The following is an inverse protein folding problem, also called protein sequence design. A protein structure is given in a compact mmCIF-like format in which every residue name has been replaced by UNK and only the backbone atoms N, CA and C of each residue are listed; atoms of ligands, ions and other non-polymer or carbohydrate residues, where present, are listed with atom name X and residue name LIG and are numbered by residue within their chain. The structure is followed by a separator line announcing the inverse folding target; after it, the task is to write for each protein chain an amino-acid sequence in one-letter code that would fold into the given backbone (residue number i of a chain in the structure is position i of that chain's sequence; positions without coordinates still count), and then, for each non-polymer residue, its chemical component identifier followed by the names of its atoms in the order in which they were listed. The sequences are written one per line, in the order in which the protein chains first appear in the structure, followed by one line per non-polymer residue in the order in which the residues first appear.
data_IF_152015610282
#
_entry.id   IF_152015610282
#
_cell.length_a   1.000
_cell.length_b   1.000
_cell.length_c   1.000
_cell.angle_alpha   90.00
_cell.angle_beta   90.00
_cell.angle_gamma   90.00
#
_symmetry.space_group_name_H-M   'P 1'
#
loop_
_entity.id
_entity.type
_entity.pdbx_description
1 polymer ?
#
# COMPACT_ATOMS: atom_id res chain seq x y z
N UNK A 1 3.39 -0.29 24.23
CA UNK A 1 2.13 -0.17 23.06
C UNK A 1 2.06 0.93 21.88
N UNK A 2 1.42 1.07 21.33
CA UNK A 2 1.30 2.21 20.24
C UNK A 2 0.24 2.41 20.14
N UNK A 3 -0.36 3.90 20.19
CA UNK A 3 -1.77 4.40 19.81
C UNK A 3 -1.26 5.78 19.21
N UNK A 4 -1.93 5.91 17.82
CA UNK A 4 -1.51 7.33 17.28
C UNK A 4 -2.67 7.38 16.64
N UNK A 5 -3.11 8.58 15.52
CA UNK A 5 -3.75 9.07 15.31
C UNK A 5 -3.49 9.35 13.23
N UNK A 6 -4.18 8.54 12.57
CA UNK A 6 -3.94 8.89 11.31
C UNK A 6 -5.24 9.38 10.20
N UNK A 7 -4.59 10.23 9.48
CA UNK A 7 -5.06 11.08 8.17
C UNK A 7 -5.00 10.20 7.03
N UNK A 8 -5.68 11.40 6.59
CA UNK A 8 -6.26 11.28 4.81
C UNK A 8 -4.43 11.33 4.60
N UNK A 9 -3.81 10.03 3.58
CA UNK A 9 -2.99 10.38 2.98
C UNK A 9 -1.96 9.37 4.29
N UNK A 10 -2.30 8.94 5.23
CA UNK A 10 -0.97 8.50 6.53
C UNK A 10 -1.45 7.04 6.19
N UNK A 11 -0.39 6.33 6.32
CA UNK A 11 0.52 4.87 6.32
C UNK A 11 -0.19 4.63 8.09
N UNK A 12 -0.61 2.53 7.67
CA UNK A 12 -0.41 1.95 9.01
C UNK A 12 0.10 0.41 8.72
N UNK A 13 0.55 0.01 9.40
CA UNK A 13 1.58 -1.51 8.90
C UNK A 13 1.58 -2.17 10.61
N UNK A 14 0.36 -2.97 10.41
CA UNK A 14 0.42 -3.97 11.81
C UNK A 14 1.09 -5.31 11.55
N UNK A 15 2.14 -5.71 12.11
CA UNK A 15 3.40 -6.73 11.84
C UNK A 15 2.41 -8.26 12.27
N UNK A 16 2.49 -9.07 11.39
CA UNK A 16 1.64 -10.54 11.59
C UNK A 16 1.64 -11.16 12.67
N UNK A 17 0.37 -11.36 13.27
CA UNK A 17 -0.14 -12.16 14.42
C UNK A 17 0.03 -10.47 15.45
N UNK A 18 -0.25 -9.35 14.97
CA UNK A 18 -0.19 -8.37 16.44
C UNK A 18 -1.86 -8.10 16.38
N UNK A 19 -2.23 -7.78 17.35
CA UNK A 19 -3.46 -7.19 17.47
C UNK A 19 -3.64 -6.06 17.37
N UNK A 20 -4.66 -5.32 16.90
CA UNK A 20 -5.03 -3.83 16.38
C UNK A 20 -6.46 -3.51 16.64
N UNK A 21 -6.77 -2.16 16.92
CA UNK A 21 -7.88 -1.91 16.58
C UNK A 21 -7.83 -0.74 15.61
N UNK A 22 -9.10 -0.12 14.82
CA UNK A 22 -9.69 1.20 14.48
C UNK A 22 -10.71 1.57 14.93
N UNK A 23 -10.65 2.75 15.08
CA UNK A 23 -11.77 3.98 15.71
C UNK A 23 -11.92 4.93 14.83
N UNK A 24 -12.77 5.65 14.42
CA UNK A 24 -13.07 6.87 13.84
C UNK A 24 -13.13 7.98 14.56
N UNK A 25 -12.64 8.71 14.14
CA UNK A 25 -12.97 10.45 14.89
C UNK A 25 -13.98 11.01 14.40
N UNK A 26 -14.28 12.18 14.56
CA UNK A 26 -15.19 12.97 14.30
C UNK A 26 -15.58 12.90 12.64
N UNK A 27 -15.11 13.18 11.89
CA UNK A 27 -15.15 13.07 10.08
C UNK A 27 -15.31 11.63 9.78
N UNK A 28 -15.17 10.50 10.78
CA UNK A 28 -15.50 8.98 10.42
C UNK A 28 -14.16 8.85 9.44
N UNK A 29 -13.71 7.87 8.66
CA UNK A 29 -12.78 7.38 7.89
C UNK A 29 -13.63 6.11 6.68
N UNK A 30 -12.69 6.56 5.82
CA UNK A 30 -12.72 5.58 4.96
C UNK A 30 -10.88 5.32 4.21
N UNK A 31 -10.67 3.73 3.91
CA UNK A 31 -9.40 3.52 3.75
C UNK A 31 -9.00 2.13 3.35
N UNK A 32 -8.21 2.16 2.31
CA UNK A 32 -8.02 0.71 2.04
C UNK A 32 -6.67 -0.12 2.71
N UNK A 33 -7.03 -1.47 2.95
CA UNK A 33 -6.32 -2.40 3.60
C UNK A 33 -5.85 -3.48 2.78
N UNK A 34 -4.58 -3.89 2.71
CA UNK A 34 -3.91 -4.70 1.69
C UNK A 34 -3.23 -5.52 3.10
N UNK A 35 -3.53 -6.67 2.65
CA UNK A 35 -3.12 -8.10 3.08
C UNK A 35 -1.99 -8.80 2.34
N UNK A 36 -0.76 -9.33 3.27
CA UNK A 36 -0.08 -9.75 1.73
C UNK A 36 -0.32 -11.15 1.58
N UNK A 37 -1.82 -11.57 1.56
CA UNK A 37 -1.68 -13.52 1.63
C UNK A 37 -3.14 -12.77 0.46
N UNK A 38 -3.22 -13.41 -0.73
CA UNK A 38 -4.42 -13.09 -1.68
C UNK A 38 -5.68 -14.05 -1.15
N UNK A 39 -5.17 -15.02 -0.10
CA UNK A 39 -6.68 -15.85 0.23
C UNK A 39 -7.28 -15.30 1.57
N UNK A 40 -6.50 -14.06 2.07
CA UNK A 40 -7.51 -13.69 3.19
C UNK A 40 -8.59 -13.20 3.12
N UNK A 41 -9.58 -13.35 4.16
CA UNK A 41 -10.96 -12.71 4.02
C UNK A 41 -11.22 -11.78 5.40
N UNK A 42 -11.90 -10.53 5.09
CA UNK A 42 -12.40 -10.23 6.64
C UNK A 42 -12.87 -11.16 7.30
N UNK A 43 -13.97 -11.98 7.24
CA UNK A 43 -14.75 -12.49 8.06
C UNK A 43 -13.75 -13.61 8.61
N UNK A 44 -12.74 -13.94 8.20
CA UNK A 44 -11.91 -14.82 9.45
C UNK A 44 -10.53 -13.95 10.15
N UNK A 45 -11.11 -13.04 10.72
CA UNK A 45 -10.00 -12.35 11.55
C UNK A 45 -10.52 -13.15 13.00
N UNK A 46 -9.25 -12.68 13.48
CA UNK A 46 -9.98 -13.79 15.36
C UNK A 46 -10.41 -12.28 15.79
N UNK A 47 -11.71 -12.00 16.25
CA UNK A 47 -12.01 -11.36 16.91
C UNK A 47 -12.25 -11.52 18.06
N UNK A 48 -11.86 -10.56 19.23
CA UNK A 48 -11.82 -10.11 21.11
C UNK A 48 -12.46 -10.79 21.05
N UNK A 49 -14.09 -10.43 21.40
CA UNK A 49 -15.56 -10.71 21.38
C UNK A 49 -15.53 -12.02 21.19
N UNK A 50 -15.16 -12.55 19.91
CA UNK A 50 -15.85 -13.99 19.11
C UNK A 50 -15.10 -15.05 20.20
N UNK A 51 -13.69 -14.79 20.28
CA UNK A 51 -12.82 -15.34 21.32
C UNK A 51 -13.66 -15.77 22.22
N UNK A 52 -13.78 -14.27 23.60
CA UNK A 52 -14.50 -14.29 24.72
C UNK A 52 -15.98 -15.50 24.35
N UNK A 53 -16.39 -14.90 23.57
CA UNK A 53 -17.81 -15.35 23.26
C UNK A 53 -17.76 -17.33 23.58
N UNK A 54 -16.74 -17.62 22.44
CA UNK A 54 -16.50 -18.79 22.53
C UNK A 54 -15.23 -19.68 23.77
N UNK A 55 -14.98 -19.25 24.48
CA UNK A 55 -14.41 -19.71 26.08
C UNK A 55 -15.29 -19.37 26.72
N UNK A 56 -14.67 -20.86 27.49
CA UNK A 56 -15.78 -21.03 28.59
C UNK A 56 -15.63 -20.23 29.98
N UNK A 57 -16.70 -19.63 30.17
CA UNK A 57 -16.56 -18.35 31.46
C UNK A 57 -15.60 -18.77 32.63
N UNK A 58 -15.64 -19.81 32.95
CA UNK A 58 -14.79 -20.41 34.30
C UNK A 58 -12.84 -20.58 34.05
N UNK A 59 -12.82 -20.27 32.18
CA UNK A 59 -11.52 -20.55 32.28
C UNK A 59 -11.32 -19.23 31.91
N UNK A 60 -12.29 -18.31 31.82
CA UNK A 60 -12.52 -16.32 31.67
C UNK A 60 -11.53 -15.68 33.03
N UNK A 61 -12.39 -16.23 33.96
CA UNK A 61 -12.72 -16.25 35.58
C UNK A 61 -11.15 -16.41 35.46
N UNK A 62 -10.80 -17.70 36.01
CA UNK A 62 -9.51 -18.35 36.19
C UNK A 62 -8.06 -16.89 35.15
N UNK A 63 -8.21 -16.84 34.17
CA UNK A 63 -7.31 -16.17 33.34
C UNK A 63 -7.39 -14.67 34.00
N UNK A 64 -8.55 -14.45 34.52
CA UNK A 64 -8.37 -12.60 34.56
C UNK A 64 -8.32 -12.73 36.20
N UNK A 65 -8.72 -13.68 36.88
CA UNK A 65 -8.62 -13.75 38.63
C UNK A 65 -9.78 -13.50 39.42
N UNK A 66 -10.82 -13.42 38.39
CA UNK A 66 -12.13 -13.10 39.20
C UNK A 66 -13.30 -13.93 39.25
N UNK A 67 -14.29 -13.33 39.68
CA UNK A 67 -15.28 -14.61 39.26
C UNK A 67 -16.06 -15.10 38.28
N UNK A 68 -17.11 -15.97 38.46
CA UNK A 68 -17.58 -16.58 36.78
C UNK A 68 -18.99 -15.10 36.30
N UNK A 69 -19.23 -15.00 37.65
CA UNK A 69 -21.03 -13.89 37.55
C UNK A 69 -20.00 -12.40 36.50
N UNK A 70 -19.27 -12.41 36.96
CA UNK A 70 -18.67 -11.18 36.22
C UNK A 70 -18.31 -10.98 34.92
N UNK A 71 -17.99 -12.18 34.08
CA UNK A 71 -18.71 -12.92 32.63
C UNK A 71 -20.32 -12.47 32.27
N UNK A 72 -21.00 -12.16 33.38
CA UNK A 72 -22.52 -12.38 33.23
C UNK A 72 -23.06 -11.98 31.38
N UNK A 73 -22.27 -10.42 31.35
CA UNK A 73 -22.74 -9.32 30.19
C UNK A 73 -21.84 -9.37 29.03
N UNK A 74 -20.84 -10.83 28.86
CA UNK A 74 -20.06 -10.87 27.63
C UNK A 74 -21.35 -10.45 26.09
N UNK A 75 -21.07 -9.85 25.09
CA UNK A 75 -21.63 -9.85 23.98
C UNK A 75 -22.30 -11.57 23.50
N UNK A 76 -23.54 -11.66 23.05
CA UNK A 76 -24.01 -12.75 22.69
C UNK A 76 -23.42 -13.20 20.99
N UNK A 77 -22.68 -12.28 20.18
CA UNK A 77 -22.17 -12.62 18.86
C UNK A 77 -21.05 -11.58 18.84
N UNK A 78 -20.22 -11.55 17.97
CA UNK A 78 -19.33 -11.46 17.83
C UNK A 78 -19.58 -9.78 17.38
N UNK A 79 -18.30 -8.85 17.90
CA UNK A 79 -18.40 -7.35 17.49
C UNK A 79 -17.58 -6.93 16.52
N UNK A 80 -17.66 -7.24 15.24
CA UNK A 80 -16.53 -7.08 14.15
C UNK A 80 -16.67 -5.11 13.66
N UNK A 81 -17.52 -4.65 13.26
CA UNK A 81 -17.83 -3.01 13.35
C UNK A 81 -18.87 -2.70 14.18
N UNK A 82 -19.10 -1.79 14.87
CA UNK A 82 -20.41 -1.27 15.77
C UNK A 82 -19.65 0.20 16.05
N UNK A 83 -21.10 0.98 16.47
CA UNK A 83 -20.94 2.30 17.06
C UNK A 83 -20.36 2.77 18.38
N UNK A 84 -19.69 3.69 18.76
CA UNK A 84 -19.10 4.21 19.66
C UNK A 84 -19.21 5.59 19.80
N UNK A 85 -18.79 6.51 21.10
CA UNK A 85 -18.19 7.56 21.42
C UNK A 85 -16.81 7.69 20.82
N UNK A 86 -17.28 9.04 19.93
CA UNK A 86 -16.04 9.58 19.35
C UNK A 86 -14.78 9.60 20.33
N UNK A 87 -13.18 9.65 20.38
CA UNK A 87 -12.65 9.18 21.55
C UNK A 87 -12.05 10.50 21.82
N UNK A 88 -11.36 11.06 22.69
CA UNK A 88 -11.16 11.79 23.70
C UNK A 88 -10.01 12.11 22.52
N UNK A 89 -8.87 13.55 22.83
CA UNK A 89 -7.55 13.67 21.96
C UNK A 89 -6.56 12.57 22.33
N UNK A 90 -5.87 12.10 21.50
CA UNK A 90 -4.79 10.67 22.08
C UNK A 90 -4.19 10.59 23.11
N UNK A 91 -3.93 12.33 23.63
CA UNK A 91 -2.97 12.03 24.82
C UNK A 91 -4.00 11.60 25.83
N UNK A 92 -5.07 11.32 25.59
CA UNK A 92 -5.98 10.70 27.29
C UNK A 92 -6.04 9.23 26.71
N UNK A 93 -5.70 8.83 25.82
CA UNK A 93 -5.95 7.58 25.24
C UNK A 93 -4.88 6.68 25.76
N UNK A 94 -3.01 7.15 25.98
CA UNK A 94 -2.22 6.90 26.29
C UNK A 94 -2.18 5.65 27.23
N UNK A 95 -1.81 4.52 27.27
CA UNK A 95 -2.08 3.63 28.64
C UNK A 95 -0.42 3.28 28.54
N UNK A 96 -0.07 3.57 30.28
CA UNK A 96 0.95 3.20 30.64
C UNK A 96 1.37 1.72 30.33
N UNK A 97 2.49 1.87 29.49
CA UNK A 97 3.13 0.07 29.28
C UNK A 97 4.61 0.22 30.17
N UNK A 98 5.01 -0.97 31.19
CA UNK A 98 5.78 -1.02 31.81
C UNK A 98 6.99 -1.60 31.29
N UNK A 99 6.99 -1.82 30.06
CA UNK A 99 8.40 -2.86 28.77
C UNK A 99 8.36 -1.40 28.21
N UNK A 100 7.92 -0.10 28.13
CA UNK A 100 7.90 1.17 27.49
C UNK A 100 7.35 1.47 26.09
N UNK A 101 7.54 2.00 25.61
CA UNK A 101 7.16 2.37 23.91
C UNK A 101 7.67 1.16 22.92
N UNK A 102 6.55 1.23 21.96
CA UNK A 102 7.66 0.59 20.41
C UNK A 102 8.51 0.60 20.12
N UNK A 103 9.53 0.45 19.70
CA UNK A 103 10.72 0.73 19.54
C UNK A 103 10.80 1.31 18.20
N UNK A 104 9.76 1.17 17.18
CA UNK A 104 9.65 1.68 15.47
C UNK A 104 8.05 2.52 15.59
N UNK A 105 7.72 3.15 15.31
CA UNK A 105 5.94 3.30 14.96
C UNK A 105 5.37 2.30 14.50
N UNK A 106 4.50 2.24 14.30
CA UNK A 106 3.14 1.58 12.98
C UNK A 106 2.27 2.34 12.27
N UNK A 107 2.72 3.72 12.34
CA UNK A 107 2.27 4.31 11.43
C UNK A 107 3.12 5.40 10.50
N UNK A 108 2.75 6.03 9.61
CA UNK A 108 3.99 6.60 8.81
C UNK A 108 3.24 7.87 7.71
N UNK A 109 3.85 8.58 7.71
CA UNK A 109 3.50 10.20 7.33
C UNK A 109 3.38 10.15 5.83
N UNK A 110 3.00 9.20 4.54
CA UNK A 110 3.20 9.23 3.30
C UNK A 110 3.11 10.26 2.76
N UNK A 111 2.01 11.20 2.73
CA UNK A 111 1.69 12.92 1.95
C UNK A 111 2.77 13.76 2.30
N UNK A 112 3.24 13.45 3.79
CA UNK A 112 4.43 14.90 4.58
C UNK A 112 5.64 14.47 3.82
N UNK A 113 6.30 12.69 3.22
CA UNK A 113 7.40 13.32 2.58
C UNK A 113 7.60 13.79 1.41
N UNK A 114 8.46 14.53 0.80
CA UNK A 114 8.96 15.45 -0.34
C UNK A 114 8.90 14.05 -1.49
N UNK A 115 8.46 14.66 -2.44
CA UNK A 115 7.90 13.41 -3.72
C UNK A 115 9.11 13.62 -4.21
N UNK A 116 9.26 12.41 -5.23
CA UNK A 116 10.04 12.82 -6.76
C UNK A 116 9.02 13.71 -7.53
N UNK A 117 9.78 14.78 -7.87
CA UNK A 117 8.80 15.43 -8.39
C UNK A 117 9.09 15.91 -10.16
N UNK A 118 8.13 15.43 -10.90
CA UNK A 118 8.60 15.81 -12.66
C UNK A 118 7.08 16.46 -13.01
N UNK A 119 7.26 17.11 -14.18
CA UNK A 119 6.36 17.86 -15.12
C UNK A 119 5.39 17.42 -15.04
N UNK A 120 5.32 16.07 -15.14
CA UNK A 120 4.19 14.99 -15.19
C UNK A 120 3.42 14.72 -14.03
N UNK A 121 3.93 15.18 -13.24
CA UNK A 121 3.19 14.27 -11.87
C UNK A 121 4.24 13.94 -10.95
N UNK A 122 3.89 13.42 -9.46
CA UNK A 122 4.89 13.03 -8.21
C UNK A 122 5.02 10.98 -8.20
N UNK A 123 5.93 11.00 -7.36
CA UNK A 123 6.02 9.36 -6.59
C UNK A 123 6.71 10.15 -5.00
N UNK A 124 5.58 9.34 -4.21
CA UNK A 124 6.03 8.91 -3.16
C UNK A 124 6.19 7.87 -2.98
N UNK A 125 7.47 7.25 -2.44
CA UNK A 125 7.96 5.66 -2.05
C UNK A 125 7.78 5.13 -0.35
N UNK A 126 7.24 4.46 0.01
CA UNK A 126 7.16 4.05 1.67
C UNK A 126 7.54 2.59 1.35
N UNK A 127 8.71 1.94 2.23
CA UNK A 127 8.76 0.62 2.55
C UNK A 127 9.96 1.03 3.57
N UNK A 128 10.37 -0.38 3.63
CA UNK A 128 11.08 -0.49 4.90
C UNK A 128 12.26 0.00 5.46
N UNK A 129 12.56 1.20 4.50
CA UNK A 129 14.10 1.91 4.79
C UNK A 129 13.38 2.95 5.18
N UNK A 130 12.29 3.46 4.62
CA UNK A 130 12.01 4.88 5.25
C UNK A 130 10.40 4.63 6.37
N UNK A 131 10.02 3.20 6.64
CA UNK A 131 8.99 2.78 6.87
C UNK A 131 9.30 1.86 7.81
N UNK A 132 10.24 1.11 8.84
CA UNK A 132 10.73 0.09 9.07
C UNK A 132 9.48 -1.10 9.74
N UNK A 133 8.31 -0.76 9.88
CA UNK A 133 7.35 -1.58 10.44
C UNK A 133 7.09 -1.67 9.23
N UNK A 134 7.14 -1.25 8.04
CA UNK A 134 6.43 -2.18 6.84
C UNK A 134 7.30 -3.04 6.04
N UNK A 135 7.61 -4.29 6.81
CA UNK A 135 8.76 -4.90 6.32
C UNK A 135 8.15 -6.17 5.68
N UNK A 136 7.10 -5.88 4.96
CA UNK A 136 6.45 -7.30 4.14
C UNK A 136 5.50 -6.24 2.93
N UNK A 137 5.83 -5.23 2.82
CA UNK A 137 4.68 -4.16 1.91
C UNK A 137 5.22 -3.52 2.06
N UNK A 138 5.98 -3.14 0.69
CA UNK A 138 6.41 -1.58 0.05
C UNK A 138 5.28 -1.23 -0.89
N UNK A 139 5.38 0.65 -1.19
CA UNK A 139 4.49 0.94 -1.40
C UNK A 139 5.29 1.93 -2.49
N UNK A 140 4.40 3.32 -3.34
CA UNK A 140 4.25 4.14 -4.13
C UNK A 140 3.04 4.66 -4.11
N UNK A 141 2.84 5.80 -3.48
CA UNK A 141 1.89 7.07 -4.35
C UNK A 141 1.97 7.61 -5.84
N UNK A 142 1.32 7.17 -6.64
CA UNK A 142 1.98 8.23 -7.98
C UNK A 142 0.18 8.57 -8.36
N UNK A 143 1.15 10.04 -9.02
CA UNK A 143 0.03 10.87 -9.00
C UNK A 143 0.92 11.12 -10.70
N UNK A 144 -0.28 11.17 -11.90
CA UNK A 144 0.32 11.74 -12.73
C UNK A 144 -1.11 12.43 -13.77
N UNK A 145 -0.29 13.69 -13.88
CA UNK A 145 -0.82 14.64 -14.37
C UNK A 145 -1.91 14.44 -15.94
N UNK A 146 -2.98 15.05 -16.64
CA UNK A 146 -3.41 14.42 -17.75
C UNK A 146 -2.22 15.00 -18.79
N UNK A 147 -2.60 14.03 -19.55
CA UNK A 147 -1.83 13.84 -20.72
C UNK A 147 -0.15 13.13 -20.28
N UNK A 148 0.35 12.76 -19.27
CA UNK A 148 1.48 12.31 -18.56
C UNK A 148 1.10 10.65 -18.74
N UNK A 149 2.01 9.66 -18.32
CA UNK A 149 2.24 8.67 -18.13
C UNK A 149 3.42 8.34 -17.35
N UNK A 150 3.07 7.45 -16.36
CA UNK A 150 4.33 5.88 -15.59
C UNK A 150 5.04 6.05 -17.20
N UNK A 151 6.29 5.89 -16.96
CA UNK A 151 7.12 5.16 -18.08
C UNK A 151 6.73 3.33 -17.85
N UNK A 152 7.73 3.17 -19.13
CA UNK A 152 8.12 1.87 -19.64
C UNK A 152 8.72 1.28 -18.28
N UNK A 153 8.41 0.20 -17.50
CA UNK A 153 9.24 -0.24 -16.56
C UNK A 153 8.52 -1.76 -16.26
N UNK A 154 9.79 -2.63 -15.10
CA UNK A 154 9.14 -3.64 -15.11
C UNK A 154 9.91 -3.24 -13.32
N UNK A 155 9.26 -4.37 -12.35
CA UNK A 155 9.56 -4.54 -11.02
C UNK A 155 10.23 -5.98 -10.79
N UNK A 156 11.94 -6.39 -10.29
CA UNK A 156 12.36 -6.81 -10.67
C UNK A 156 12.62 -7.98 -9.22
N UNK A 157 11.58 -7.44 -8.18
CA UNK A 157 11.67 -8.03 -6.73
C UNK A 157 10.25 -8.57 -6.66
N UNK A 158 9.59 -8.43 -7.02
CA UNK A 158 8.04 -9.14 -6.95
C UNK A 158 6.63 -8.70 -8.02
N UNK A 159 5.41 -9.01 -7.71
CA UNK A 159 4.76 -8.94 -8.74
C UNK A 159 4.09 -7.40 -7.80
N UNK A 160 3.33 -6.80 -8.66
CA UNK A 160 2.31 -5.50 -8.31
C UNK A 160 1.10 -5.69 -8.42
N UNK A 161 0.68 -5.63 -6.89
CA UNK A 161 -1.07 -4.90 -6.75
C UNK A 161 -1.44 -3.47 -7.04
N UNK A 162 -2.17 -3.05 -7.51
CA UNK A 162 -2.57 -1.37 -7.23
C UNK A 162 -4.46 -1.44 -7.10
N UNK A 163 -4.27 -0.21 -6.81
CA UNK A 163 -5.24 0.18 -6.46
C UNK A 163 -5.67 1.90 -6.66
N UNK A 164 -6.73 1.96 -7.44
CA UNK A 164 -7.04 3.21 -8.35
C UNK A 164 -7.74 4.23 -7.42
N UNK A 165 -7.45 5.38 -6.97
CA UNK A 165 -7.48 5.86 -6.18
C UNK A 165 -8.60 7.26 -6.87
N UNK A 166 -8.36 7.83 -7.84
CA UNK A 166 -8.97 9.01 -8.67
C UNK A 166 -8.59 8.75 -10.13
N UNK A 167 -9.23 9.57 -10.81
CA UNK A 167 -8.95 9.71 -12.07
C UNK A 167 -9.26 8.29 -12.71
N UNK A 168 -8.58 8.63 -14.04
CA UNK A 168 -8.64 6.95 -14.95
C UNK A 168 -7.55 7.21 -15.94
N UNK A 169 -6.74 5.86 -16.46
CA UNK A 169 -6.11 5.54 -17.21
C UNK A 169 -5.95 3.90 -17.66
N UNK A 170 -5.15 3.70 -18.35
CA UNK A 170 -5.18 2.71 -19.41
C UNK A 170 -3.47 2.28 -18.76
N UNK A 171 -3.08 1.03 -18.90
CA UNK A 171 -2.68 -0.16 -18.55
C UNK A 171 -2.09 -1.21 -19.61
N UNK A 172 -0.75 -1.11 -20.21
CA UNK A 172 -0.43 -2.48 -20.89
C UNK A 172 0.35 -3.34 -20.33
N UNK A 173 -0.10 -4.25 -20.24
CA UNK A 173 0.79 -5.25 -19.58
C UNK A 173 1.47 -6.41 -20.23
N UNK A 174 3.09 -6.50 -20.70
CA UNK A 174 3.80 -7.75 -20.97
C UNK A 174 4.11 -8.63 -20.74
N UNK A 175 3.66 -10.01 -21.36
CA UNK A 175 3.85 -11.08 -20.39
C UNK A 175 4.44 -12.37 -21.47
N UNK A 176 5.09 -11.35 -21.78
CA UNK A 176 6.52 -12.39 -22.91
C UNK A 176 6.14 -12.90 -24.03
N UNK A 177 6.83 -13.81 -25.11
CA UNK A 177 6.38 -14.29 -25.75
C UNK A 177 5.62 -13.84 -27.29
N UNK A 178 5.44 -11.94 -26.97
CA UNK A 178 4.66 -11.51 -27.97
C UNK A 178 3.00 -11.21 -27.39
N UNK A 179 3.14 -11.82 -25.97
CA UNK A 179 1.74 -12.08 -25.21
C UNK A 179 1.43 -10.46 -25.03
N UNK A 180 0.74 -9.58 -24.93
CA UNK A 180 0.12 -8.46 -24.77
C UNK A 180 -1.36 -7.92 -24.44
N UNK A 181 -1.63 -7.40 -23.08
CA UNK A 181 -3.37 -6.92 -22.71
C UNK A 181 -3.46 -5.64 -22.61
N UNK A 182 -4.02 -4.71 -22.74
CA UNK A 182 -4.32 -3.22 -22.14
C UNK A 182 -5.99 -3.57 -21.56
N UNK A 183 -5.90 -2.80 -20.18
CA UNK A 183 -6.91 -2.70 -19.29
C UNK A 183 -6.88 -1.35 -19.34
N UNK A 184 -8.35 -0.80 -19.21
CA UNK A 184 -8.75 0.30 -18.83
C UNK A 184 -9.13 0.22 -16.93
N UNK A 185 -8.92 1.61 -16.44
CA UNK A 185 -8.86 1.44 -15.15
C UNK A 185 -9.29 2.99 -14.49
N UNK A 186 -9.83 3.06 -13.39
CA UNK A 186 -10.90 4.33 -12.61
C UNK A 186 -10.71 4.02 -11.19
N UNK A 187 -11.25 5.28 -10.94
CA UNK A 187 -11.18 5.21 -9.22
C UNK A 187 -12.02 3.72 -8.23
N UNK A 188 -11.71 3.34 -7.83
CA UNK A 188 -11.79 1.88 -7.16
C UNK A 188 -11.45 0.77 -7.72
N UNK A 189 -11.14 0.64 -9.10
CA UNK A 189 -10.83 -0.25 -9.38
C UNK A 189 -9.57 -0.88 -9.11
N UNK A 190 -9.03 -2.32 -8.63
CA UNK A 190 -7.66 -3.21 -8.13
C UNK A 190 -7.17 -3.08 -9.84
N UNK A 191 -5.96 -3.34 -10.20
CA UNK A 191 -5.16 -4.01 -11.07
C UNK A 191 -4.02 -4.66 -10.46
N UNK A 192 -3.41 -5.45 -11.30
CA UNK A 192 -2.26 -6.51 -10.94
C UNK A 192 -1.26 -6.56 -12.17
N UNK A 193 0.17 -7.02 -11.62
CA UNK A 193 0.70 -6.95 -13.23
C UNK A 193 1.84 -7.83 -12.63
N UNK A 194 1.99 -9.09 -13.09
CA UNK A 194 3.09 -10.39 -12.44
C UNK A 194 4.87 -9.69 -12.48
N UNK A 195 4.93 -11.03 -11.73
CA UNK A 195 6.65 -10.84 -11.66
C UNK A 195 7.41 -9.89 -12.76
N UNK A 196 8.10 -9.14 -12.84
CA UNK A 196 8.99 -8.68 -14.13
C UNK A 196 7.95 -8.72 -15.68
N UNK A 197 6.92 -8.44 -15.17
CA UNK A 197 5.76 -8.16 -16.80
C UNK A 197 6.11 -6.72 -16.95
N UNK A 198 6.59 -6.56 -18.06
CA UNK A 198 6.80 -4.72 -18.60
C UNK A 198 5.25 -3.75 -18.71
N UNK A 199 5.38 -3.15 -18.30
CA UNK A 199 3.92 -2.76 -18.08
C UNK A 199 4.51 -0.60 -18.26
N UNK A 200 3.46 0.00 -18.10
CA UNK A 200 2.99 1.35 -18.24
C UNK A 200 1.35 2.27 -17.78
N UNK A 201 1.57 2.85 -17.06
CA UNK A 201 0.38 3.33 -16.84
C UNK A 201 0.21 4.83 -17.42
N UNK A 202 -0.92 4.92 -18.30
CA UNK A 202 -1.02 6.15 -18.69
C UNK A 202 -2.32 6.70 -18.58
N UNK A 203 -2.19 8.46 -17.98
CA UNK A 203 -3.53 9.04 -17.37
C UNK A 203 -4.45 9.21 -19.16
N UNK A 204 -5.94 9.05 -19.14
CA UNK A 204 -6.74 9.02 -20.77
C UNK A 204 -7.52 9.77 -19.99
N UNK A 205 -7.54 10.55 -18.72
CA UNK A 205 -8.11 11.34 -18.62
C UNK A 205 -8.17 13.01 -18.42
N UNK A 206 -9.22 14.19 -17.91
CA UNK A 206 -8.96 15.33 -17.93
C UNK A 206 -8.07 15.97 -16.48
N UNK A 207 -8.38 14.70 -15.29
CA UNK A 207 -7.79 15.19 -14.27
C UNK A 207 -6.51 14.57 -13.86
N UNK A 208 -6.12 14.41 -12.45
CA UNK A 208 -5.15 13.82 -12.26
C UNK A 208 -5.00 12.10 -11.25
N UNK A 209 -4.89 11.52 -12.53
CA UNK A 209 -4.28 10.04 -12.15
C UNK A 209 -3.74 9.49 -11.00
N UNK A 210 -4.62 8.94 -10.03
CA UNK A 210 -4.25 8.84 -8.39
C UNK A 210 -4.30 7.06 -8.15
N UNK A 211 -2.91 6.62 -7.99
CA UNK A 211 -3.01 5.42 -7.92
C UNK A 211 -2.06 4.85 -6.61
N UNK A 212 -2.07 3.42 -6.10
CA UNK A 212 -1.35 2.64 -5.08
C UNK A 212 -0.48 1.60 -6.00
N UNK A 213 0.92 1.67 -6.24
CA UNK A 213 1.60 0.33 -6.40
C UNK A 213 1.98 0.00 -5.40
N UNK A 214 1.76 -1.53 -5.14
CA UNK A 214 2.17 -2.53 -3.70
C UNK A 214 2.72 -3.57 -4.05
N UNK A 215 3.51 -3.95 -3.17
CA UNK A 215 4.43 -5.13 -3.48
C UNK A 215 4.41 -6.02 -2.14
N UNK A 216 4.66 -7.05 -2.54
CA UNK A 216 4.76 -8.28 -0.99
C UNK A 216 6.83 -8.10 -0.88
N UNK A 217 7.30 -7.18 -0.76
CA UNK A 217 8.42 -6.99 -0.22
C UNK A 217 8.88 -6.06 0.52
N UNK A 218 9.99 -5.86 0.99
CA UNK A 218 10.62 -4.87 2.17
C UNK A 218 10.96 -3.43 1.60
N UNK A 219 11.35 -3.62 0.14
CA UNK A 219 11.93 -2.66 -0.70
C UNK A 219 11.16 -2.05 -1.61
N UNK A 220 10.99 -1.06 -2.18
CA UNK A 220 10.57 -0.81 -3.42
C UNK A 220 11.35 -1.05 -4.70
N UNK A 221 11.64 -1.69 -5.92
CA UNK A 221 12.47 -1.54 -7.33
C UNK A 221 12.12 -1.75 -8.27
N UNK A 222 12.13 -0.96 -8.89
CA UNK A 222 11.79 -0.67 -10.77
C UNK A 222 12.95 -0.42 -11.51
N UNK A 223 13.12 -1.19 -12.97
CA UNK A 223 13.87 -1.27 -13.93
C UNK A 223 13.52 -0.30 -14.87
N UNK A 224 13.53 1.01 -15.42
CA UNK A 224 12.90 1.91 -16.25
C UNK A 224 13.77 1.09 -17.72
N UNK A 225 13.15 0.93 -18.68
CA UNK A 225 13.28 1.03 -20.02
C UNK A 225 14.17 2.13 -20.88
N UNK A 226 13.73 3.19 -20.64
CA UNK A 226 14.86 4.60 -20.77
C UNK A 226 16.10 4.47 -20.79
N UNK A 227 16.33 4.18 -18.94
CA UNK A 227 17.47 4.55 -18.38
C UNK A 227 18.42 2.87 -18.69
N UNK A 228 17.61 2.07 -18.94
CA UNK A 228 18.26 0.32 -19.03
C UNK A 228 19.22 0.96 -20.72
N UNK A 229 18.24 1.41 -21.82
CA UNK A 229 18.56 1.69 -23.04
C UNK A 229 19.55 2.38 -22.82
N UNK A 230 19.96 3.60 -21.97
CA UNK A 230 20.54 5.15 -22.47
C UNK A 230 22.12 4.53 -21.64
N UNK A 231 22.13 3.26 -20.46
CA UNK A 231 23.48 2.28 -19.95
C UNK A 231 23.94 1.61 -20.94
N UNK A 232 22.92 1.23 -21.94
CA UNK A 232 23.65 -0.12 -22.49
C UNK A 232 24.65 0.70 -24.19
N UNK A 233 25.53 0.41 -24.51
CA UNK A 233 25.92 0.35 -25.90
C UNK A 233 25.39 0.65 -26.92
N UNK A 234 25.36 2.29 -27.74
CA UNK A 234 24.31 2.85 -28.48
C UNK A 234 24.42 1.80 -29.78
N UNK A 235 25.72 1.32 -30.37
CA UNK A 235 26.06 0.44 -31.30
C UNK A 235 24.65 -1.21 -31.29
N UNK A 236 24.65 -1.46 -29.90
CA UNK A 236 24.02 -2.53 -29.27
C UNK A 236 22.39 -2.57 -29.32
N UNK A 237 22.15 -1.35 -28.66
CA UNK A 237 20.82 -0.62 -28.93
C UNK A 237 20.31 -0.26 -30.37
N UNK A 238 21.12 0.33 -31.23
CA UNK A 238 20.59 0.51 -32.74
C UNK A 238 20.14 -0.69 -33.25
N UNK A 239 21.47 -1.81 -33.02
CA UNK A 239 21.67 -3.00 -33.76
C UNK A 239 19.90 -4.14 -33.37
N UNK A 240 19.64 -3.91 -32.12
CA UNK A 240 18.47 -4.49 -31.35
C UNK A 240 17.29 -3.64 -31.96
N UNK A 241 16.96 -2.61 -32.59
CA UNK A 241 16.43 -1.79 -32.56
C UNK A 241 15.57 -0.63 -33.20
N UNK A 242 16.88 -0.76 -34.39
CA UNK A 242 16.58 0.24 -35.63
C UNK A 242 16.80 1.53 -35.46
N UNK A 243 16.17 2.12 -33.76
CA UNK A 243 15.57 3.66 -33.92
C UNK A 243 16.32 4.51 -34.58
N UNK A 244 15.92 5.74 -34.72
CA UNK A 244 16.37 6.69 -35.72
C UNK A 244 17.62 7.67 -34.55
N UNK A 245 18.16 8.55 -34.89
CA UNK A 245 19.31 9.48 -34.37
C UNK A 245 18.46 10.35 -33.31
N UNK A 246 17.48 10.59 -33.62
CA UNK A 246 16.63 11.67 -32.70
C UNK A 246 16.14 10.81 -31.45
N UNK A 247 15.78 9.33 -31.33
CA UNK A 247 15.02 8.56 -30.61
C UNK A 247 16.44 8.51 -29.66
N UNK A 248 17.23 8.17 -30.38
CA UNK A 248 18.55 7.29 -29.59
C UNK A 248 19.43 9.04 -28.70
N UNK A 249 18.99 9.96 -29.31
CA UNK A 249 19.76 11.04 -28.84
C UNK A 249 18.73 11.68 -27.33
N UNK A 250 17.46 11.28 -27.48
CA UNK A 250 16.03 11.18 -26.23
C UNK A 250 16.38 10.42 -25.22
N UNK A 251 17.12 9.35 -24.94
CA UNK A 251 17.87 8.33 -24.25
C UNK A 251 18.18 9.01 -22.91
N UNK A 252 17.48 8.42 -21.47
CA UNK A 252 18.24 9.40 -20.44
C UNK A 252 18.35 8.62 -19.43
N UNK A 253 19.92 8.85 -18.93
CA UNK A 253 20.85 7.88 -18.22
C UNK A 253 19.87 7.95 -16.31
N UNK A 254 19.44 9.36 -16.35
CA UNK A 254 18.70 9.34 -14.84
C UNK A 254 16.72 8.85 -15.25
N UNK A 255 16.69 8.06 -14.35
CA UNK A 255 15.15 7.65 -14.47
C UNK A 255 14.46 8.65 -14.29
N UNK A 256 13.46 8.80 -14.87
CA UNK A 256 11.86 9.84 -14.88
C UNK A 256 10.63 8.71 -14.78
N UNK A 257 10.22 8.67 -13.67
CA UNK A 257 9.15 7.52 -13.44
C UNK A 257 7.53 8.06 -13.99
N UNK A 258 7.71 9.21 -14.30
CA UNK A 258 6.43 9.92 -14.99
C UNK A 258 7.02 11.06 -16.06
N UNK A 259 6.64 10.42 -17.11
CA UNK A 259 7.08 10.96 -18.79
C UNK A 259 6.32 11.95 -19.34
#
# INVERSE_FOLDING_TARGET
NFIDDVGVGDLWNFPAGYPHSIQGLEEGCEFVLVFDNGNFSENETFLLSDWFLHTPKEVLAKNFGVEVEDFASIPSHELYMFQSTVPGPLASDQVSDPVGPVSRPFSHHMLAQEPIRLKGGTVRITDSTNFPAASTIAAALVEVEPGSMRELHWHPNNDEWQYYIEGQGRMTVFASSGKSRTFDYRAGDVGYVPFAMGHYIENTGDTTLRYLEMFKSDHFADVSLNQWLALTPPELVQAHLNLTPAVMGALRKQKRPIV
#
